data_IF_598441573851
#
_entry.id   IF_598441573851
#
_cell.length_a   1.000
_cell.length_b   1.000
_cell.length_c   1.000
_cell.angle_alpha   90.00
_cell.angle_beta   90.00
_cell.angle_gamma   90.00
#
_symmetry.space_group_name_H-M   'P 1'
#
loop_
_entity.id
_entity.type
_entity.pdbx_description
1 polymer ?
#
# COMPACT_ATOMS: atom_id res chain seq x y z
N UNK A 1 15.26 -2.38 -2.93
CA UNK A 1 13.67 -2.20 -2.17
C UNK A 1 13.02 -2.93 -2.91
N UNK A 2 12.21 -2.84 -2.43
CA UNK A 2 10.35 -3.79 -2.35
C UNK A 2 10.33 -2.40 -4.24
N UNK A 3 9.66 -3.03 -4.71
CA UNK A 3 9.34 -2.02 -5.94
C UNK A 3 8.21 -2.81 -6.39
N UNK A 4 7.22 -1.48 -7.29
CA UNK A 4 6.11 -1.54 -7.53
C UNK A 4 5.31 -2.85 -8.22
N UNK A 5 4.20 -3.01 -7.92
CA UNK A 5 3.44 -4.17 -8.01
C UNK A 5 2.65 -3.08 -9.03
N UNK A 6 1.97 -2.06 -8.37
CA UNK A 6 1.20 -0.75 -8.59
C UNK A 6 2.15 0.54 -8.50
N UNK A 7 1.95 1.21 -9.40
CA UNK A 7 2.86 2.69 -9.18
C UNK A 7 1.61 3.48 -8.92
N UNK A 8 1.78 4.21 -8.06
CA UNK A 8 0.49 4.83 -7.31
C UNK A 8 0.82 6.09 -8.65
N UNK A 9 1.90 6.36 -9.36
CA UNK A 9 1.85 7.35 -10.43
C UNK A 9 0.35 6.87 -11.43
N UNK A 10 -0.04 6.12 -11.36
CA UNK A 10 -1.24 5.44 -12.04
C UNK A 10 -0.43 4.40 -13.78
N UNK A 11 -0.60 3.36 -13.71
CA UNK A 11 0.14 2.39 -14.45
C UNK A 11 -0.72 0.73 -14.16
N UNK A 12 -0.89 -0.11 -15.53
CA UNK A 12 -1.60 -0.99 -15.28
C UNK A 12 -0.97 -2.39 -14.19
N UNK A 13 -1.32 -2.49 -13.13
CA UNK A 13 -1.14 -3.44 -12.13
C UNK A 13 -0.08 -4.91 -12.55
N UNK A 14 1.18 -4.64 -12.08
CA UNK A 14 1.82 -5.97 -12.53
C UNK A 14 1.99 -7.51 -11.92
N UNK A 15 2.29 -8.45 -12.59
CA UNK A 15 2.25 -9.53 -11.53
C UNK A 15 3.11 -10.14 -10.94
N UNK A 16 2.86 -10.22 -9.55
CA UNK A 16 4.01 -10.34 -8.66
C UNK A 16 4.54 -11.89 -8.89
N UNK A 17 3.37 -12.81 -9.38
CA UNK A 17 3.72 -14.48 -9.34
C UNK A 17 4.63 -14.35 -10.32
N UNK A 18 4.34 -14.30 -11.85
CA UNK A 18 5.54 -13.81 -12.82
C UNK A 18 6.91 -13.60 -12.33
N UNK A 19 6.45 -12.13 -11.87
CA UNK A 19 8.07 -11.98 -11.67
C UNK A 19 9.02 -12.70 -10.25
N UNK A 20 8.04 -13.09 -9.16
CA UNK A 20 9.24 -14.57 -8.51
C UNK A 20 9.06 -15.07 -9.25
N UNK A 21 8.82 -15.88 -10.25
CA UNK A 21 9.01 -17.02 -11.14
C UNK A 21 10.42 -16.90 -12.26
N UNK A 22 10.62 -15.28 -12.60
CA UNK A 22 11.63 -14.99 -13.45
C UNK A 22 12.61 -14.47 -12.20
N UNK A 23 12.16 -14.41 -11.29
CA UNK A 23 14.02 -14.47 -10.18
C UNK A 23 14.43 -15.54 -10.21
N UNK A 24 13.63 -16.45 -9.94
CA UNK A 24 13.73 -18.07 -9.51
C UNK A 24 14.33 -18.55 -10.87
N UNK A 25 13.97 -18.17 -11.99
CA UNK A 25 14.56 -19.05 -13.07
C UNK A 25 15.78 -18.32 -13.49
N UNK A 26 15.83 -17.33 -13.19
CA UNK A 26 17.23 -16.35 -12.92
C UNK A 26 18.56 -17.42 -12.06
N UNK A 27 18.35 -17.66 -10.85
CA UNK A 27 18.40 -18.69 -9.96
C UNK A 27 18.93 -20.01 -10.45
N UNK A 28 18.03 -20.30 -11.46
CA UNK A 28 18.47 -21.56 -12.02
C UNK A 28 19.64 -21.70 -13.36
N UNK A 29 19.66 -20.95 -13.95
CA UNK A 29 20.55 -20.23 -14.84
C UNK A 29 21.82 -20.11 -14.63
N UNK A 30 22.11 -19.21 -13.63
CA UNK A 30 23.22 -18.59 -13.14
C UNK A 30 23.62 -18.59 -11.52
N UNK A 31 22.43 -19.34 -10.80
CA UNK A 31 23.13 -19.09 -9.37
C UNK A 31 24.24 -19.67 -8.77
N UNK A 32 24.31 -20.58 -9.71
CA UNK A 32 25.80 -21.42 -9.58
C UNK A 32 27.17 -20.92 -10.14
N UNK A 33 26.90 -19.78 -10.62
CA UNK A 33 28.44 -19.22 -11.24
C UNK A 33 28.23 -17.66 -11.40
N UNK A 34 26.81 -16.97 -10.73
CA UNK A 34 27.07 -15.41 -10.71
C UNK A 34 27.93 -14.91 -9.93
N UNK A 35 29.33 -14.18 -9.79
CA UNK A 35 29.99 -13.56 -8.44
C UNK A 35 29.39 -12.24 -8.49
N UNK A 36 28.79 -11.56 -9.26
CA UNK A 36 28.24 -10.29 -9.45
C UNK A 36 27.12 -9.92 -10.24
N UNK A 37 26.21 -9.14 -9.61
CA UNK A 37 24.62 -8.81 -10.20
C UNK A 37 24.84 -7.31 -10.10
N UNK A 38 24.40 -6.90 -11.09
CA UNK A 38 24.75 -5.32 -11.39
C UNK A 38 22.84 -5.01 -11.95
N UNK A 39 22.74 -3.99 -11.59
CA UNK A 39 21.07 -3.91 -11.84
C UNK A 39 21.22 -2.08 -12.54
N UNK A 40 19.56 -1.77 -13.30
CA UNK A 40 19.89 -0.10 -13.93
C UNK A 40 19.56 0.41 -12.01
N UNK A 41 19.32 0.28 -11.26
CA UNK A 41 18.83 0.97 -10.30
C UNK A 41 19.83 0.49 -8.66
N UNK A 42 20.01 1.53 -8.30
CA UNK A 42 21.25 0.82 -6.47
C UNK A 42 22.67 0.92 -7.24
N UNK A 43 23.00 0.08 -6.18
CA UNK A 43 24.37 -0.45 -6.32
C UNK A 43 24.33 -2.13 -6.46
N UNK A 44 25.51 -2.20 -6.81
CA UNK A 44 25.97 -4.06 -7.52
C UNK A 44 25.95 -5.07 -5.90
N UNK A 45 25.74 -6.03 -5.85
CA UNK A 45 26.11 -6.98 -5.23
C UNK A 45 27.04 -7.93 -5.14
N UNK A 46 28.37 -8.38 -4.75
CA UNK A 46 29.37 -9.24 -4.74
C UNK A 46 29.40 -10.35 -3.74
N UNK A 47 30.18 -11.75 -4.42
CA UNK A 47 30.11 -13.34 -4.13
C UNK A 47 28.75 -13.50 -4.44
N UNK A 48 29.05 -15.20 -4.84
CA UNK A 48 28.09 -15.80 -5.51
C UNK A 48 27.36 -15.88 -4.18
N UNK A 49 27.39 -16.33 -2.97
CA UNK A 49 26.34 -16.63 -1.39
C UNK A 49 25.28 -15.75 -1.66
N UNK A 50 26.38 -13.90 -1.50
CA UNK A 50 25.48 -12.87 -1.40
C UNK A 50 24.07 -12.82 -2.88
N UNK A 51 25.01 -13.01 -3.66
CA UNK A 51 23.93 -13.00 -4.54
C UNK A 51 22.74 -13.54 -4.88
N UNK A 52 23.45 -15.18 -4.62
CA UNK A 52 21.99 -16.07 -4.53
C UNK A 52 20.97 -15.97 -3.39
N UNK A 53 21.64 -15.23 -2.07
CA UNK A 53 21.01 -14.68 -0.88
C UNK A 53 19.94 -13.92 -1.65
N UNK A 54 20.37 -12.99 -2.08
CA UNK A 54 19.53 -11.77 -2.62
C UNK A 54 18.25 -11.85 -3.48
N UNK A 55 18.92 -12.67 -4.46
CA UNK A 55 17.50 -13.19 -5.61
C UNK A 55 16.84 -13.93 -4.85
N UNK A 56 17.23 -15.21 -4.37
CA UNK A 56 15.86 -15.69 -3.08
C UNK A 56 15.28 -14.93 -2.73
N UNK A 57 15.78 -14.00 -1.34
CA UNK A 57 14.97 -12.98 -0.75
C UNK A 57 13.95 -12.38 -1.74
N UNK A 58 14.34 -11.52 -2.71
CA UNK A 58 13.73 -11.11 -3.44
C UNK A 58 12.68 -11.66 -4.49
N UNK A 59 13.05 -13.35 -4.27
CA UNK A 59 12.01 -13.88 -5.25
C UNK A 59 10.94 -14.48 -4.03
N UNK A 60 11.18 -14.87 -2.93
CA UNK A 60 10.02 -15.01 -1.68
C UNK A 60 9.58 -13.66 -1.55
N UNK A 61 9.76 -12.86 -1.27
CA UNK A 61 9.28 -11.28 -1.09
C UNK A 61 7.67 -11.82 -2.27
N UNK A 62 7.99 -11.39 -3.36
CA UNK A 62 7.17 -11.07 -4.34
C UNK A 62 5.75 -12.30 -4.40
N UNK A 63 6.46 -13.75 -4.03
CA UNK A 63 5.72 -14.79 -3.78
C UNK A 63 4.81 -14.78 -2.63
N UNK A 64 5.23 -14.16 -2.04
CA UNK A 64 4.64 -14.22 -0.22
C UNK A 64 3.47 -13.33 -0.32
N UNK A 65 3.83 -11.74 -1.07
CA UNK A 65 2.68 -10.98 -1.35
C UNK A 65 1.66 -11.46 -2.30
N UNK A 66 2.20 -12.43 -3.39
CA UNK A 66 1.01 -13.17 -4.15
C UNK A 66 -0.09 -13.78 -3.75
N UNK A 67 0.84 -15.25 -2.83
CA UNK A 67 0.04 -16.35 -2.22
C UNK A 67 -1.04 -16.10 -1.18
N UNK A 68 -0.21 -14.85 -0.17
CA UNK A 68 -1.04 -14.42 0.80
C UNK A 68 -1.73 -13.57 0.47
N UNK A 69 -2.00 -12.97 -0.26
CA UNK A 69 -2.80 -11.99 -0.57
C UNK A 69 -4.24 -12.77 -0.80
N UNK A 70 -4.01 -13.80 -2.10
CA UNK A 70 -4.97 -14.66 -2.48
C UNK A 70 -5.53 -15.28 -1.37
N UNK A 71 -4.82 -16.07 -0.45
CA UNK A 71 -4.68 -16.85 0.78
C UNK A 71 -6.08 -15.95 1.66
N UNK A 72 -5.57 -14.92 1.94
CA UNK A 72 -6.40 -13.81 2.14
C UNK A 72 -7.78 -13.32 2.00
N UNK A 73 -7.70 -13.40 0.67
CA UNK A 73 -8.82 -12.76 -0.35
C UNK A 73 -9.64 -14.24 -0.11
N UNK A 74 -9.30 -15.45 -0.43
CA UNK A 74 -9.77 -16.87 -0.15
C UNK A 74 -10.83 -16.92 0.87
N UNK A 75 -10.40 -16.15 1.91
CA UNK A 75 -10.67 -16.19 3.66
C UNK A 75 -12.10 -15.45 3.58
N UNK A 76 -12.15 -14.23 2.26
CA UNK A 76 -13.14 -13.47 2.67
C UNK A 76 -12.85 -12.34 2.70
N UNK A 77 -11.79 -12.01 3.00
CA UNK A 77 -10.95 -10.70 3.23
C UNK A 77 -10.93 -9.42 2.05
N UNK A 78 -11.29 -8.64 2.38
CA UNK A 78 -11.52 -7.61 1.08
C UNK A 78 -9.91 -6.48 1.27
N UNK A 79 -9.46 -6.12 0.02
CA UNK A 79 -8.41 -5.58 -0.25
C UNK A 79 -7.39 -4.77 0.93
N UNK A 80 -8.32 -4.05 1.62
CA UNK A 80 -8.19 -2.90 2.69
C UNK A 80 -7.63 -3.57 3.92
N UNK A 81 -8.94 -4.43 4.09
CA UNK A 81 -8.46 -5.18 5.51
C UNK A 81 -7.20 -6.52 5.07
N UNK A 82 -7.06 -7.03 4.00
CA UNK A 82 -5.63 -7.52 3.73
C UNK A 82 -4.74 -7.10 4.10
N UNK A 83 -4.80 -5.79 2.97
CA UNK A 83 -3.38 -4.60 3.38
C UNK A 83 -3.10 -4.26 5.31
N UNK A 84 -4.21 -4.17 5.97
CA UNK A 84 -4.19 -3.83 7.39
C UNK A 84 -3.49 -5.33 8.09
N UNK A 85 -4.08 -6.52 7.76
CA UNK A 85 -3.52 -7.76 8.46
C UNK A 85 -2.13 -8.30 7.67
N UNK A 86 -1.59 -7.91 6.73
CA UNK A 86 -0.28 -8.22 5.95
C UNK A 86 0.74 -8.30 6.46
N UNK A 87 1.50 -9.56 7.35
CA UNK A 87 2.68 -9.52 7.49
C UNK A 87 3.61 -10.07 6.82
N UNK A 88 5.04 -9.15 6.46
CA UNK A 88 6.21 -10.32 6.25
C UNK A 88 6.65 -11.04 7.33
N UNK A 89 6.79 -12.13 6.89
CA UNK A 89 7.85 -13.13 8.25
C UNK A 89 9.15 -12.36 8.07
N UNK A 90 9.86 -12.33 9.17
CA UNK A 90 10.91 -11.67 9.63
C UNK A 90 12.44 -12.03 8.81
N UNK A 91 12.52 -13.06 8.37
CA UNK A 91 13.13 -13.55 7.13
C UNK A 91 12.95 -12.61 6.11
N UNK A 92 12.20 -11.87 5.69
CA UNK A 92 11.84 -11.20 4.89
C UNK A 92 11.68 -9.69 5.27
N UNK A 93 11.26 -9.32 6.50
CA UNK A 93 10.84 -7.91 6.45
C UNK A 93 12.41 -7.70 6.70
N UNK A 94 13.52 -8.10 7.76
CA UNK A 94 14.89 -7.72 8.30
C UNK A 94 16.00 -7.66 7.69
N UNK A 95 15.10 -7.51 5.69
CA UNK A 95 16.44 -7.60 4.30
C UNK A 95 16.41 -6.05 3.93
N UNK A 96 17.47 -5.27 3.88
CA UNK A 96 17.06 -4.04 3.57
C UNK A 96 16.33 -4.10 1.81
N UNK A 97 16.67 -4.75 1.32
CA UNK A 97 16.62 -4.89 -0.14
C UNK A 97 15.30 -4.74 -0.37
N UNK A 98 14.05 -5.40 0.45
CA UNK A 98 13.13 -5.99 0.81
C UNK A 98 12.29 -4.89 1.60
N UNK A 99 12.86 -3.85 2.32
CA UNK A 99 11.84 -2.81 2.72
C UNK A 99 11.48 -1.60 1.57
N UNK A 100 10.23 -1.34 1.89
CA UNK A 100 9.45 -0.71 1.13
C UNK A 100 9.75 1.19 0.96
N UNK A 101 10.63 1.28 0.31
CA UNK A 101 11.40 2.48 -0.29
C UNK A 101 10.51 3.41 -1.04
N UNK A 102 10.05 2.51 -2.22
CA UNK A 102 9.49 2.52 -3.65
C UNK A 102 7.99 2.15 -3.55
N UNK A 103 7.96 1.19 -3.74
CA UNK A 103 7.04 -0.08 -3.62
C UNK A 103 6.73 0.08 -1.98
N UNK A 104 5.48 -0.85 -1.52
CA UNK A 104 5.28 -0.83 -0.02
C UNK A 104 4.57 -1.92 -0.10
N UNK A 105 4.50 -2.77 0.62
CA UNK A 105 3.63 -3.63 1.30
C UNK A 105 2.37 -3.60 0.83
N UNK A 106 1.52 -2.33 1.80
CA UNK A 106 0.45 -2.38 1.84
C UNK A 106 -0.13 -1.82 0.61
N UNK A 107 0.38 -1.08 -0.41
CA UNK A 107 -0.12 -0.94 -1.63
C UNK A 107 0.11 -2.10 -2.54
N UNK A 108 0.92 -2.70 -2.93
CA UNK A 108 1.44 -3.82 -3.69
C UNK A 108 0.31 -5.08 -3.57
N UNK A 109 -0.22 -5.24 -2.03
CA UNK A 109 -1.07 -6.49 -1.82
C UNK A 109 -2.54 -5.92 -2.41
N UNK A 110 -2.87 -4.47 -2.02
CA UNK A 110 -3.89 -4.12 -2.32
C UNK A 110 -3.57 -4.13 -3.91
N UNK A 111 -3.24 -3.84 -4.73
CA UNK A 111 -2.54 -3.95 -5.77
C UNK A 111 -2.81 -5.46 -6.12
N UNK A 112 -2.65 -6.44 -5.79
CA UNK A 112 -2.30 -7.78 -6.28
C UNK A 112 -3.84 -8.76 -6.11
N UNK A 113 -4.52 -7.58 -4.96
CA UNK A 113 -6.36 -8.05 -4.85
C UNK A 113 -6.82 -7.62 -5.63
N UNK A 114 -7.05 -6.75 -6.71
CA UNK A 114 -7.22 -5.56 -7.82
C UNK A 114 -7.14 -6.76 -8.71
N UNK A 115 -5.85 -7.51 -8.83
CA UNK A 115 -5.37 -7.79 -10.38
C UNK A 115 -6.29 -9.20 -10.30
N UNK A 116 -6.34 -10.11 -9.38
CA UNK A 116 -7.50 -10.76 -9.81
C UNK A 116 -9.03 -10.77 -9.00
N UNK A 117 -9.59 -9.89 -8.36
CA UNK A 117 -11.28 -9.83 -8.27
C UNK A 117 -11.61 -8.51 -8.63
N UNK A 118 -10.32 -7.43 -9.47
CA UNK A 118 -11.00 -6.24 -9.27
C UNK A 118 -11.25 -5.27 -7.98
N UNK A 119 -11.80 -3.71 -8.76
CA UNK A 119 -11.70 -2.84 -7.52
C UNK A 119 -13.38 -2.90 -6.45
N UNK A 120 -13.99 -4.13 -7.04
CA UNK A 120 -15.29 -4.37 -5.86
C UNK A 120 -14.61 -5.29 -4.76
N UNK A 121 -15.49 -4.90 -3.67
CA UNK A 121 -14.98 -5.55 -2.73
C UNK A 121 -16.10 -6.06 -1.96
N UNK A 122 -17.30 -6.75 -2.86
CA UNK A 122 -18.08 -7.66 -2.90
C UNK A 122 -19.35 -7.33 -2.01
N UNK A 123 -18.82 -6.15 -1.12
CA UNK A 123 -20.17 -5.71 -0.69
C UNK A 123 -21.41 -4.75 -1.62
N UNK A 124 -22.52 -4.65 -1.40
CA UNK A 124 -23.50 -4.08 -2.38
C UNK A 124 -23.52 -2.96 -2.55
N UNK A 125 -22.80 -2.64 -1.02
CA UNK A 125 -23.30 -0.91 -1.00
C UNK A 125 -21.99 -0.01 -1.33
N UNK A 126 -20.89 -0.98 -1.59
CA UNK A 126 -20.04 -0.07 -2.36
C UNK A 126 -20.31 -0.14 -3.72
N UNK A 127 -20.96 -0.57 -4.47
CA UNK A 127 -21.21 -1.19 -5.93
C UNK A 127 -21.49 0.79 -6.72
N UNK A 128 -22.25 0.90 -6.10
CA UNK A 128 -22.74 2.23 -6.85
C UNK A 128 -22.97 3.10 -5.79
N UNK A 129 -21.73 3.43 -5.55
CA UNK A 129 -21.63 4.75 -4.43
C UNK A 129 -21.46 6.26 -4.89
N UNK A 130 -22.36 6.95 -4.37
CA UNK A 130 -22.25 8.49 -4.71
C UNK A 130 -21.12 9.16 -4.82
N UNK A 131 -20.94 10.25 -5.89
CA UNK A 131 -19.47 10.64 -6.39
C UNK A 131 -19.04 11.13 -5.10
N UNK A 132 -17.87 11.10 -4.67
CA UNK A 132 -16.99 12.01 -3.71
C UNK A 132 -17.49 12.73 -3.10
N UNK A 133 -18.04 14.58 -3.75
CA UNK A 133 -18.39 15.44 -2.98
C UNK A 133 -20.09 15.30 -2.98
N UNK A 134 -20.71 14.49 -3.11
CA UNK A 134 -22.14 14.21 -3.15
C UNK A 134 -22.33 13.52 -1.56
N UNK A 135 -21.80 12.41 -1.46
CA UNK A 135 -21.33 11.85 -0.71
C UNK A 135 -21.05 12.66 0.84
N UNK A 136 -19.99 13.61 0.15
CA UNK A 136 -19.49 13.88 1.36
C UNK A 136 -20.23 15.09 2.24
N UNK A 137 -20.90 15.94 1.04
CA UNK A 137 -21.87 16.78 1.74
C UNK A 137 -22.90 16.02 2.97
N UNK A 138 -23.50 14.89 2.02
CA UNK A 138 -24.46 13.75 3.36
C UNK A 138 -23.70 13.37 4.58
N UNK A 139 -22.30 13.03 4.36
CA UNK A 139 -21.77 12.48 5.48
C UNK A 139 -21.27 13.64 7.01
N UNK A 140 -21.40 15.19 6.44
CA UNK A 140 -21.16 16.40 6.87
C UNK A 140 -22.41 16.67 7.80
N UNK A 141 -23.25 16.63 6.69
CA UNK A 141 -24.96 17.11 7.51
C UNK A 141 -25.16 15.73 8.60
N UNK A 142 -24.84 14.62 8.17
CA UNK A 142 -25.04 13.57 9.37
C UNK A 142 -24.52 13.38 10.54
N UNK A 143 -22.95 13.93 10.61
CA UNK A 143 -22.08 14.31 11.80
C UNK A 143 -21.82 15.27 12.65
N UNK A 144 -23.35 15.94 12.53
CA UNK A 144 -23.60 17.24 12.74
C UNK A 144 -22.89 18.40 12.06
N UNK A 145 -22.26 18.76 11.23
CA UNK A 145 -21.95 19.84 10.32
C UNK A 145 -20.40 19.81 10.50
N UNK A 146 -19.51 20.69 9.82
CA UNK A 146 -17.96 20.91 9.27
C UNK A 146 -17.47 20.95 11.03
N UNK A 147 -18.02 22.11 11.38
CA UNK A 147 -17.28 22.44 12.71
C UNK A 147 -17.25 21.77 13.76
N UNK A 148 -18.82 20.85 13.82
CA UNK A 148 -18.32 19.66 15.12
C UNK A 148 -17.47 18.77 14.11
N UNK A 149 -17.34 18.09 13.04
CA UNK A 149 -16.29 17.38 12.40
C UNK A 149 -15.19 17.54 13.20
N UNK A 150 -14.45 19.12 12.84
CA UNK A 150 -12.78 19.50 12.86
C UNK A 150 -13.02 19.32 14.36
N UNK A 151 -13.63 20.06 15.49
CA UNK A 151 -13.61 19.77 16.48
C UNK A 151 -13.26 17.97 17.48
N UNK A 152 -13.72 17.82 16.82
CA UNK A 152 -13.66 16.22 17.14
C UNK A 152 -11.75 15.43 16.53
N UNK A 153 -12.22 15.72 15.21
CA UNK A 153 -10.77 15.82 14.46
C UNK A 153 -9.60 15.95 15.35
N UNK A 154 -9.84 17.51 15.32
CA UNK A 154 -8.28 17.70 16.14
C UNK A 154 -7.57 16.88 17.32
N UNK A 155 -9.32 16.54 17.81
CA UNK A 155 -8.45 15.70 19.36
C UNK A 155 -8.30 14.75 19.05
N UNK A 156 -8.68 13.86 18.17
CA UNK A 156 -8.12 12.86 17.37
C UNK A 156 -6.46 13.07 16.46
N UNK A 157 -6.32 14.27 16.36
CA UNK A 157 -5.07 15.06 15.45
C UNK A 157 -4.01 14.66 16.97
N UNK A 158 -4.56 15.64 18.41
CA UNK A 158 -4.11 15.66 19.49
C UNK A 158 -2.80 14.05 20.23
N UNK A 159 -4.17 13.05 19.39
CA UNK A 159 -3.61 12.09 20.10
C UNK A 159 -2.69 10.60 18.78
N UNK A 160 -2.74 11.67 17.95
CA UNK A 160 -1.57 10.79 16.52
C UNK A 160 -2.53 10.10 16.16
N UNK A 161 -3.68 10.10 15.77
CA UNK A 161 -4.72 9.27 15.12
C UNK A 161 -5.01 10.04 13.46
N UNK A 162 -3.67 10.35 13.15
CA UNK A 162 -3.84 10.92 11.62
C UNK A 162 -3.98 10.57 10.35
N UNK A 163 -4.05 9.22 10.25
CA UNK A 163 -4.73 8.22 9.12
C UNK A 163 -6.24 8.60 9.43
N UNK A 164 -7.11 8.25 10.29
CA UNK A 164 -8.32 8.33 10.17
C UNK A 164 -8.77 9.89 10.42
N UNK A 165 -7.84 11.44 10.60
CA UNK A 165 -7.90 12.37 10.35
C UNK A 165 -8.17 12.94 9.49
N UNK A 166 -6.88 12.35 8.75
CA UNK A 166 -7.08 12.70 7.21
C UNK A 166 -8.29 12.09 6.79
N UNK A 167 -9.04 10.88 7.02
CA UNK A 167 -10.02 10.36 6.47
C UNK A 167 -11.43 11.20 6.26
N UNK A 168 -11.53 11.64 7.99
CA UNK A 168 -12.66 12.03 8.43
C UNK A 168 -12.82 13.72 7.84
N UNK A 169 -11.09 14.30 7.90
CA UNK A 169 -11.52 15.35 7.11
C UNK A 169 -11.44 15.84 6.19
N UNK A 170 -11.01 15.13 5.18
CA UNK A 170 -11.42 15.09 3.73
C UNK A 170 -12.54 14.84 3.15
N UNK A 171 -14.01 14.68 3.94
CA UNK A 171 -14.90 14.62 3.86
C UNK A 171 -15.47 16.23 3.83
N UNK A 172 -15.18 16.84 4.92
CA UNK A 172 -15.33 17.95 4.66
C UNK A 172 -14.93 19.18 3.96
N UNK A 173 -13.20 18.72 3.40
CA UNK A 173 -12.97 19.39 1.81
C UNK A 173 -13.40 19.16 0.76
N UNK A 174 -14.03 17.90 0.60
CA UNK A 174 -14.56 17.98 -0.49
C UNK A 174 -16.34 18.08 -0.32
N UNK A 175 -16.49 18.16 0.90
CA UNK A 175 -18.07 18.92 0.89
C UNK A 175 -18.16 20.43 0.65
N UNK A 176 -16.88 21.03 0.99
CA UNK A 176 -16.65 22.79 0.87
C UNK A 176 -15.26 22.40 0.69
N UNK A 177 -14.96 22.77 -0.51
CA UNK A 177 -13.75 23.48 -0.74
C UNK A 177 -12.75 24.50 -0.50
N UNK A 178 -13.82 25.34 -0.13
CA UNK A 178 -13.07 26.77 0.19
C UNK A 178 -12.89 26.78 1.86
N UNK A 179 -13.21 25.52 2.58
CA UNK A 179 -13.31 25.69 4.10
C UNK A 179 -11.88 25.37 4.79
N UNK A 180 -11.23 26.67 4.97
CA UNK A 180 -9.22 26.89 4.81
C UNK A 180 -9.08 25.99 6.40
N UNK A 181 -9.75 25.99 7.40
CA UNK A 181 -9.81 25.32 8.49
C UNK A 181 -9.61 23.62 8.41
N UNK A 182 -10.41 23.22 7.43
CA UNK A 182 -10.37 21.98 7.09
C UNK A 182 -9.34 21.82 6.64
N UNK A 183 -9.01 22.03 5.51
CA UNK A 183 -7.62 22.10 4.27
C UNK A 183 -6.56 22.18 5.31
N UNK A 184 -6.05 23.17 5.68
CA UNK A 184 -5.48 23.13 7.07
C UNK A 184 -4.85 21.91 7.97
N UNK A 185 -6.19 21.74 8.68
CA UNK A 185 -6.08 20.45 9.52
C UNK A 185 -5.75 19.23 8.67
N UNK A 186 -6.63 19.01 7.46
CA UNK A 186 -6.22 17.45 6.63
C UNK A 186 -4.68 17.83 5.75
N UNK A 187 -3.83 18.68 5.57
CA UNK A 187 -2.86 19.17 5.29
C UNK A 187 -1.60 18.54 6.83
N UNK A 188 -1.95 18.93 7.86
CA UNK A 188 -1.20 18.66 8.99
C UNK A 188 -1.08 17.19 9.27
N UNK A 189 -2.48 16.59 9.04
CA UNK A 189 -2.22 15.25 9.26
C UNK A 189 -1.85 14.55 8.10
N UNK A 190 -1.72 14.80 6.93
CA UNK A 190 -0.94 13.76 6.02
C UNK A 190 0.58 14.66 5.70
N UNK A 191 0.58 15.93 6.18
CA UNK A 191 2.10 16.04 6.80
C UNK A 191 2.99 14.86 7.48
N UNK A 192 2.26 14.43 8.84
CA UNK A 192 2.36 13.50 9.82
C UNK A 192 2.58 12.08 9.37
N UNK A 193 2.08 11.87 8.59
CA UNK A 193 1.97 10.85 7.54
C UNK A 193 2.70 10.64 6.93
N UNK A 194 3.35 11.83 6.01
CA UNK A 194 4.44 12.19 5.26
C UNK A 194 5.82 12.06 5.97
N UNK A 195 6.02 12.28 7.21
CA UNK A 195 7.28 12.15 8.00
C UNK A 195 7.31 10.41 8.48
N UNK A 196 6.59 10.18 8.96
CA UNK A 196 5.99 8.72 9.19
C UNK A 196 6.34 7.66 7.99
N UNK A 197 6.45 7.81 6.59
CA UNK A 197 6.47 6.96 5.81
C UNK A 197 7.47 6.39 5.51
#
# INVERSE_FOLDING_TARGET
TLHNTYSLRGAKIRQPLPWSKYINEALNLWGDKAEIILAQHHWPTWGNDNVVKLLKSQRDLYRYINDQTLRMANQGMTRDEIAANFKLPSSLANTWANRGYYGSVSHDVKATYVLYLGWFDGNPATLDELPPEEGAKKFVEYMGGADAILQKATQDYDQGNFRWVAQVVSKVVFADPNNQAARDLEADALEQLGYQA
#
